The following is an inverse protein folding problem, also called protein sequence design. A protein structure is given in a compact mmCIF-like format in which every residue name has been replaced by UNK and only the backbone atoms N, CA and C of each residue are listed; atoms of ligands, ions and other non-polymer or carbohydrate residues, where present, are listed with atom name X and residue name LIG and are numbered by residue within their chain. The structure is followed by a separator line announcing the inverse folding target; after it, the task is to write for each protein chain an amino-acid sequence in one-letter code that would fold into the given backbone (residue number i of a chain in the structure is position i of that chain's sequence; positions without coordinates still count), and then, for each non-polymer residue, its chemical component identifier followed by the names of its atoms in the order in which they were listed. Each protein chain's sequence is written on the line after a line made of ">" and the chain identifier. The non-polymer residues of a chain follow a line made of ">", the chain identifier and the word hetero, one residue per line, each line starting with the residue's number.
data_IF_974816418404
#
_entry.id   IF_974816418404
#
_cell.length_a   1.000
_cell.length_b   1.000
_cell.length_c   1.000
_cell.angle_alpha   90.00
_cell.angle_beta   90.00
_cell.angle_gamma   90.00
#
_symmetry.space_group_name_H-M   'P 1'
#
loop_
_entity.id
_entity.type
_entity.pdbx_description
1 polymer ?
#
# COMPACT_ATOMS: atom_id res chain seq x y z
N UNK A 1 -20.66 16.37 18.12
CA UNK A 1 -19.83 16.30 18.90
C UNK A 1 -18.32 15.54 19.52
N UNK A 2 -18.83 13.88 19.10
CA UNK A 2 -18.03 13.06 18.97
C UNK A 2 -17.35 12.90 17.82
N UNK A 3 -17.69 13.33 16.70
CA UNK A 3 -17.62 13.81 15.31
C UNK A 3 -16.26 14.20 15.18
N UNK A 4 -16.39 15.72 16.02
CA UNK A 4 -15.33 16.85 15.84
C UNK A 4 -14.60 16.83 16.79
N UNK A 5 -14.33 15.54 17.73
CA UNK A 5 -13.44 15.21 18.53
C UNK A 5 -12.52 14.24 18.10
N UNK A 6 -13.19 13.00 17.05
CA UNK A 6 -12.46 12.40 16.74
C UNK A 6 -11.50 12.84 14.80
N UNK A 7 -12.39 14.06 14.42
CA UNK A 7 -11.58 14.97 13.44
C UNK A 7 -10.11 15.26 14.18
N UNK A 8 -10.24 16.48 14.91
CA UNK A 8 -9.46 16.62 15.69
C UNK A 8 -7.81 15.70 16.28
N UNK A 9 -8.51 14.52 16.69
CA UNK A 9 -7.45 13.55 16.92
C UNK A 9 -6.79 12.90 15.92
N UNK A 10 -7.87 12.47 14.36
CA UNK A 10 -6.88 12.34 13.21
C UNK A 10 -5.88 13.25 12.62
N UNK A 11 -6.66 14.39 12.38
CA UNK A 11 -5.74 15.95 12.44
C UNK A 11 -4.15 16.10 12.94
N UNK A 12 -4.14 15.73 14.39
CA UNK A 12 -3.44 15.92 14.80
C UNK A 12 -2.38 15.11 15.24
N UNK A 13 -2.57 14.00 14.86
CA UNK A 13 -1.64 12.81 15.33
C UNK A 13 -2.02 11.68 14.43
N UNK A 14 -2.99 11.06 14.05
CA UNK A 14 -2.88 10.40 12.62
C UNK A 14 -2.66 10.74 11.14
N UNK A 15 -2.56 12.26 10.88
CA UNK A 15 -2.67 12.48 9.42
C UNK A 15 -0.68 12.63 9.53
N UNK A 16 -0.12 13.30 10.56
CA UNK A 16 1.41 13.68 10.18
C UNK A 16 2.13 12.09 10.09
N UNK A 17 1.72 11.23 10.71
CA UNK A 17 1.88 9.25 10.89
C UNK A 17 1.63 8.97 9.83
N UNK A 18 0.56 9.36 8.70
CA UNK A 18 0.76 9.10 7.27
C UNK A 18 1.71 9.35 6.61
N UNK A 19 1.94 11.07 6.37
CA UNK A 19 2.71 11.61 5.87
C UNK A 19 3.94 10.89 6.42
N UNK A 20 4.63 10.95 7.34
CA UNK A 20 6.15 10.40 7.61
C UNK A 20 5.83 9.51 7.11
N UNK A 21 5.41 8.21 7.34
CA UNK A 21 5.37 6.63 7.09
C UNK A 21 5.33 6.73 5.37
N UNK A 22 4.63 6.86 4.68
CA UNK A 22 4.21 7.11 4.07
C UNK A 22 5.22 7.81 2.36
N UNK A 23 5.77 9.20 3.37
CA UNK A 23 6.79 10.12 2.84
C UNK A 23 8.28 8.93 2.59
N UNK A 24 8.63 8.24 4.10
CA UNK A 24 9.56 7.51 3.93
C UNK A 24 9.34 6.05 2.75
N UNK A 25 8.77 5.59 2.50
CA UNK A 25 8.42 4.44 1.72
C UNK A 25 8.67 5.00 0.51
N UNK A 26 8.36 6.18 0.08
CA UNK A 26 8.26 6.59 -1.28
C UNK A 26 9.65 7.15 -1.55
N UNK A 27 10.07 7.04 -0.54
CA UNK A 27 11.55 7.81 -0.86
C UNK A 27 12.48 6.36 -0.78
N UNK A 28 12.63 5.65 -0.06
CA UNK A 28 12.63 3.89 -0.15
C UNK A 28 12.48 3.22 -1.09
N UNK A 29 11.62 3.75 -2.10
CA UNK A 29 11.23 2.87 -3.80
C UNK A 29 12.48 3.99 -4.63
N UNK A 30 12.93 5.06 -3.76
CA UNK A 30 13.30 5.73 -5.10
C UNK A 30 14.99 5.09 -4.95
N UNK A 31 15.33 4.74 -3.29
CA UNK A 31 16.87 4.32 -3.26
C UNK A 31 16.78 2.51 -3.44
N UNK A 32 15.54 1.78 -3.59
CA UNK A 32 15.62 0.52 -4.10
C UNK A 32 16.86 0.06 -4.47
N UNK A 33 17.35 -1.61 -3.78
CA UNK A 33 18.75 -2.36 -4.05
C UNK A 33 18.55 -2.82 -5.60
N UNK A 34 19.36 -1.77 -6.39
CA UNK A 34 19.45 -2.23 -7.78
C UNK A 34 18.44 -1.39 -8.23
N UNK A 35 17.56 -0.56 -8.40
CA UNK A 35 16.57 -0.26 -8.89
C UNK A 35 15.78 -0.57 -9.40
N UNK A 36 15.12 -2.19 -8.57
CA UNK A 36 14.19 -3.06 -8.83
C UNK A 36 12.70 -2.63 -8.52
N UNK A 37 11.79 -2.62 -8.99
CA UNK A 37 10.38 -2.08 -8.78
C UNK A 37 9.71 -2.70 -7.10
N UNK A 38 10.07 -3.19 -6.30
CA UNK A 38 10.04 -4.09 -5.16
C UNK A 38 11.21 -3.20 -3.85
N UNK A 39 10.51 -3.82 -2.70
CA UNK A 39 11.50 -2.65 -1.48
C UNK A 39 12.60 -3.12 -1.50
N UNK A 40 12.79 -4.69 -1.67
CA UNK A 40 14.43 -5.71 -1.80
C UNK A 40 14.70 -5.52 -3.01
N UNK A 41 14.23 -4.64 -3.85
CA UNK A 41 15.19 -4.35 -4.88
C UNK A 41 14.28 -4.95 -6.07
N UNK A 42 14.79 -6.04 -6.72
CA UNK A 42 14.57 -6.88 -8.38
C UNK A 42 13.54 -8.23 -8.35
N UNK A 43 13.23 -8.52 -7.16
CA UNK A 43 12.10 -9.51 -6.80
C UNK A 43 11.43 -10.03 -5.82
N UNK A 44 10.29 -9.81 -5.78
CA UNK A 44 8.87 -9.88 -4.28
C UNK A 44 9.07 -11.05 -3.52
N UNK A 45 9.42 -9.90 -2.60
CA UNK A 45 9.71 -10.98 -1.05
C UNK A 45 8.58 -10.59 -0.04
N UNK A 46 8.84 -11.10 0.94
CA UNK A 46 7.87 -11.36 1.98
C UNK A 46 7.25 -9.76 2.66
N UNK A 47 8.53 -9.00 2.60
CA UNK A 47 8.30 -7.70 2.86
C UNK A 47 7.25 -7.03 1.86
N UNK A 48 7.22 -7.43 0.68
CA UNK A 48 6.14 -6.79 -0.28
C UNK A 48 4.74 -7.03 0.05
N UNK A 49 4.93 -8.41 0.38
CA UNK A 49 3.76 -9.42 0.71
C UNK A 49 2.50 -8.71 1.68
N UNK A 50 3.92 -8.35 2.77
CA UNK A 50 3.25 -7.83 4.35
C UNK A 50 2.70 -6.38 3.94
N UNK A 51 3.42 -5.37 3.04
CA UNK A 51 3.37 -4.48 2.70
C UNK A 51 2.00 -4.12 1.96
N UNK A 52 1.10 -5.12 0.92
CA UNK A 52 0.12 -5.22 0.14
C UNK A 52 -1.66 -4.77 1.28
N UNK A 53 -1.72 -5.68 2.09
CA UNK A 53 -2.88 -4.86 2.60
C UNK A 53 -2.78 -3.46 3.29
N UNK A 54 -1.81 -2.80 4.34
CA UNK A 54 -1.58 -1.83 4.57
C UNK A 54 -1.96 -0.99 3.60
N UNK A 55 -0.97 -1.11 2.17
CA UNK A 55 -1.08 -0.04 1.24
C UNK A 55 -2.40 -0.22 0.39
N UNK A 56 -3.10 -1.41 0.22
CA UNK A 56 -4.48 -1.10 0.14
C UNK A 56 -5.57 -0.42 0.61
N UNK A 57 -5.28 -0.67 1.97
CA UNK A 57 -6.32 0.51 2.89
C UNK A 57 -5.97 1.42 2.81
N UNK A 58 -4.51 1.83 2.75
CA UNK A 58 -4.34 3.49 2.71
C UNK A 58 -4.64 3.91 1.32
N UNK A 59 -4.82 3.31 0.32
CA UNK A 59 -5.57 3.64 -1.38
C UNK A 59 -7.46 4.06 -1.06
N UNK A 60 -7.85 3.79 -0.14
CA UNK A 60 -9.05 3.62 -0.10
C UNK A 60 -9.57 4.71 0.81
N UNK A 61 -10.34 5.36 -0.20
CA UNK A 61 -10.62 6.81 0.51
C UNK A 61 -11.91 6.91 1.87
N UNK A 62 -11.05 7.97 3.34
CA UNK A 62 -12.21 7.77 4.14
C UNK A 62 -12.36 9.59 4.28
N UNK A 63 -13.70 9.76 4.27
CA UNK A 63 -14.20 10.61 4.36
C UNK A 63 -13.74 11.68 3.06
N UNK A 64 -13.44 10.95 2.19
CA UNK A 64 -13.48 11.22 0.71
C UNK A 64 -11.99 11.92 0.70
N UNK A 65 -11.32 11.68 1.24
CA UNK A 65 -9.39 11.59 0.78
C UNK A 65 -9.00 10.22 1.32
N UNK A 66 -8.12 10.00 0.44
CA UNK A 66 -7.24 8.24 0.94
C UNK A 66 -5.44 9.30 1.62
N UNK A 67 -5.22 8.68 2.27
CA UNK A 67 -3.82 8.79 3.07
C UNK A 67 -3.03 8.56 1.87
N UNK A 68 -3.20 7.66 1.37
CA UNK A 68 -1.91 7.43 -0.22
C UNK A 68 -2.60 7.47 -1.45
N UNK A 69 -2.27 8.70 -1.78
CA UNK A 69 -2.86 8.95 -3.35
C UNK A 69 -2.00 9.32 -3.82
N UNK A 70 -2.02 9.06 -5.68
CA UNK A 70 -1.11 9.11 -6.44
C UNK A 70 -0.44 10.72 -6.77
N UNK A 71 -0.86 11.71 -6.57
CA UNK A 71 -0.83 13.16 -6.37
C UNK A 71 0.42 13.21 -5.60
N UNK A 72 0.53 12.71 -4.24
CA UNK A 72 1.79 12.97 -3.42
C UNK A 72 2.87 11.65 -3.00
N UNK A 73 1.83 10.71 -3.74
CA UNK A 73 3.34 9.61 -3.67
C UNK A 73 3.43 8.81 -5.12
N UNK A 74 3.41 9.07 -6.14
CA UNK A 74 3.33 8.59 -7.55
C UNK A 74 3.87 7.23 -7.57
N UNK A 75 5.37 7.18 -7.02
CA UNK A 75 5.91 5.62 -6.69
C UNK A 75 5.53 4.55 -5.67
N UNK A 76 5.02 5.34 -4.43
CA UNK A 76 4.16 4.52 -3.74
C UNK A 76 2.94 3.94 -4.22
N UNK A 77 1.85 4.65 -4.66
CA UNK A 77 1.10 4.53 -5.74
C UNK A 77 0.99 3.25 -6.70
N UNK A 78 2.56 3.52 -7.94
CA UNK A 78 2.43 2.52 -8.57
C UNK A 78 2.52 0.76 -8.27
N UNK A 79 3.56 1.54 -6.94
CA UNK A 79 4.11 -0.14 -6.38
C UNK A 79 2.73 -0.78 -5.69
N UNK A 80 1.99 -0.22 -5.13
CA UNK A 80 0.75 -0.63 -4.44
C UNK A 80 -0.31 -1.44 -5.34
N UNK A 81 -0.70 -0.33 -6.49
CA UNK A 81 -1.27 -1.42 -7.73
C UNK A 81 -0.08 -2.73 -8.52
N UNK A 82 0.88 -2.61 -8.70
CA UNK A 82 2.01 -3.66 -8.88
C UNK A 82 1.84 -4.81 -7.65
N UNK A 83 1.50 -4.84 -6.33
CA UNK A 83 0.81 -5.80 -5.77
C UNK A 83 -0.18 -6.09 -5.76
N UNK A 84 -1.13 -4.84 -5.65
CA UNK A 84 -2.25 -5.92 -6.15
C UNK A 84 -2.60 -6.83 -7.52
N UNK A 85 -1.82 -6.56 -8.79
CA UNK A 85 -2.08 -7.02 -9.15
C UNK A 85 -1.61 -8.71 -9.12
N UNK A 86 -0.50 -8.88 -8.40
CA UNK A 86 0.79 -9.53 -8.06
C UNK A 86 -0.19 -10.63 -6.98
N UNK A 87 -0.66 -10.56 -5.98
CA UNK A 87 -1.80 -11.11 -4.66
C UNK A 87 -3.06 -11.53 -5.94
N UNK A 88 -3.60 -10.51 -6.90
CA UNK A 88 -5.15 -10.86 -7.56
C UNK A 88 -4.19 -11.59 -8.60
N UNK A 89 -3.00 -11.91 -8.86
CA UNK A 89 -2.42 -12.86 -9.80
C UNK A 89 -2.10 -14.24 -9.64
N UNK A 90 -3.95 -14.89 -9.63
CA UNK A 90 -3.41 -16.63 -10.71
C UNK A 90 -3.09 -17.64 -9.81
N UNK A 91 -2.06 -17.69 -9.64
CA UNK A 91 -1.37 -18.47 -8.72
C UNK A 91 -2.26 -19.34 -7.44
N UNK A 92 -2.75 -18.32 -6.62
CA UNK A 92 -3.41 -18.78 -5.65
C UNK A 92 -5.44 -18.64 -5.97
N UNK A 93 -5.55 -18.15 -7.10
CA UNK A 93 -6.93 -18.80 -8.06
C UNK A 93 -7.16 -19.64 -8.63
N UNK A 94 -5.79 -20.26 -9.13
CA UNK A 94 -6.23 -21.20 -9.98
C UNK A 94 -5.21 -22.27 -8.90
N UNK A 95 -4.87 -22.35 -7.89
CA UNK A 95 -4.18 -23.67 -7.02
C UNK A 95 -6.06 -23.83 -6.86
N UNK A 96 -7.02 -22.63 -6.42
CA UNK A 96 -8.11 -22.50 -5.91
C UNK A 96 -9.27 -23.88 -6.76
N UNK A 97 -8.88 -23.33 -8.25
CA UNK A 97 -9.68 -23.57 -8.89
C UNK A 97 -9.40 -25.12 -9.26
N UNK A 98 -7.49 -25.48 -9.10
CA UNK A 98 -7.31 -26.98 -9.01
C UNK A 98 -7.43 -27.86 -7.83
N UNK A 99 -7.67 -26.99 -6.57
CA UNK A 99 -8.15 -27.85 -5.43
C UNK A 99 -9.60 -28.11 -5.36
N UNK A 100 -10.60 -27.34 -5.51
CA UNK A 100 -11.56 -27.12 -6.02
C UNK A 100 -12.58 -27.18 -7.09
N UNK A 101 -11.71 -27.83 -8.01
CA UNK A 101 -12.50 -28.62 -9.41
C UNK A 101 -14.11 -28.99 -9.08
N UNK A 102 -14.72 -28.54 -9.91
CA UNK A 102 -16.09 -29.25 -10.40
C UNK A 102 -15.99 -30.82 -9.75
#
# INVERSE_FOLDING_TARGET
>A
VTSLIASRLTAGFIDPGFVTHLGFLEAQLESAPGGGPYLCGAHLTAADILMSYPLHIAQIPQDGRSPLNEQDYPRLWAYAELLKAENANKRAIDKIVEIDGE
#
